data_IF_810807965229
#
_entry.id   IF_810807965229
#
_cell.length_a   1.000
_cell.length_b   1.000
_cell.length_c   1.000
_cell.angle_alpha   90.00
_cell.angle_beta   90.00
_cell.angle_gamma   90.00
#
_symmetry.space_group_name_H-M   'P 1'
#
loop_
_entity.id
_entity.type
_entity.pdbx_description
1 polymer ?
#
# COMPACT_ATOMS: atom_id res chain seq x y z
N UNK A 1 28.87 60.69 -33.11
CA UNK A 1 28.65 59.25 -34.11
C UNK A 1 29.50 58.28 -33.55
N UNK A 2 28.28 57.07 -32.60
CA UNK A 2 28.39 56.49 -32.19
C UNK A 2 27.70 54.86 -32.53
N UNK A 3 27.96 54.20 -33.04
CA UNK A 3 27.08 52.62 -33.53
C UNK A 3 26.73 51.92 -32.29
N UNK A 4 25.55 51.60 -31.90
CA UNK A 4 25.45 50.68 -31.00
C UNK A 4 24.73 49.47 -32.11
N UNK A 5 25.77 48.49 -31.90
CA UNK A 5 24.91 47.09 -32.28
C UNK A 5 23.95 46.24 -31.71
N UNK A 6 23.11 46.02 -32.12
CA UNK A 6 22.25 45.40 -31.63
C UNK A 6 22.16 43.94 -31.56
N UNK A 7 22.43 43.13 -30.96
CA UNK A 7 22.40 41.85 -30.68
C UNK A 7 21.26 40.82 -31.25
N UNK A 8 21.71 39.80 -31.83
CA UNK A 8 20.22 38.92 -32.25
C UNK A 8 20.02 37.75 -31.59
N UNK A 9 20.18 37.88 -30.40
CA UNK A 9 19.86 36.93 -29.47
C UNK A 9 18.30 37.01 -28.67
N UNK A 10 18.02 38.31 -29.31
CA UNK A 10 15.99 38.26 -28.75
C UNK A 10 15.39 37.99 -29.29
N UNK A 11 15.37 37.45 -30.93
CA UNK A 11 14.51 36.45 -31.84
C UNK A 11 13.99 35.11 -31.91
N UNK A 12 15.41 34.35 -31.17
CA UNK A 12 15.59 33.11 -31.02
C UNK A 12 15.07 32.38 -29.83
N UNK A 13 14.36 33.25 -29.26
CA UNK A 13 13.38 32.57 -27.48
C UNK A 13 12.03 32.56 -27.67
N UNK A 14 11.66 33.53 -28.63
CA UNK A 14 10.19 33.89 -29.06
C UNK A 14 9.07 32.35 -30.31
N UNK A 15 10.28 31.70 -31.09
CA UNK A 15 9.81 30.68 -31.90
C UNK A 15 10.06 29.40 -31.25
N UNK A 16 10.55 29.02 -30.22
CA UNK A 16 10.81 27.53 -29.06
C UNK A 16 9.61 27.74 -28.30
N UNK A 17 8.75 28.15 -27.88
CA UNK A 17 7.63 28.79 -27.25
C UNK A 17 6.30 28.70 -28.11
N UNK A 18 6.40 29.01 -28.98
CA UNK A 18 5.36 28.70 -29.91
C UNK A 18 4.79 27.29 -30.79
N UNK A 19 6.06 26.73 -30.85
CA UNK A 19 6.62 25.22 -31.20
C UNK A 19 6.28 24.30 -30.45
N UNK A 20 6.38 24.26 -29.43
CA UNK A 20 6.36 23.43 -28.15
C UNK A 20 4.54 23.36 -27.84
N UNK A 21 3.73 24.40 -27.70
CA UNK A 21 2.72 24.43 -27.20
C UNK A 21 1.63 24.10 -28.35
N UNK A 22 1.63 24.32 -29.63
CA UNK A 22 1.23 23.78 -30.78
C UNK A 22 1.40 22.38 -31.05
N UNK A 23 2.48 21.27 -30.57
CA UNK A 23 2.55 19.87 -30.27
C UNK A 23 2.03 19.46 -28.87
N UNK A 24 2.09 19.86 -27.75
CA UNK A 24 1.22 19.65 -27.02
C UNK A 24 -0.33 19.74 -27.19
N UNK A 25 -0.88 20.46 -27.55
CA UNK A 25 -2.12 20.56 -27.65
C UNK A 25 -3.29 19.33 -28.32
N UNK A 26 -2.09 18.64 -29.42
CA UNK A 26 -2.29 17.67 -30.72
C UNK A 26 -2.21 16.30 -29.74
N UNK A 27 -1.50 16.76 -28.87
CA UNK A 27 -1.22 15.00 -27.77
C UNK A 27 -2.20 14.62 -26.94
N UNK A 28 -3.14 15.55 -26.18
CA UNK A 28 -4.09 15.83 -25.35
C UNK A 28 -5.56 15.59 -26.00
N UNK A 29 -5.78 15.39 -27.33
CA UNK A 29 -6.67 15.32 -28.38
C UNK A 29 -7.36 13.70 -28.67
N UNK A 30 -6.56 13.45 -28.31
CA UNK A 30 -7.28 11.52 -28.70
C UNK A 30 -7.73 10.98 -27.45
N UNK A 31 -8.62 10.94 -27.31
CA UNK A 31 -9.93 10.06 -26.83
C UNK A 31 -10.33 10.52 -25.48
N UNK A 32 -10.89 11.40 -25.01
CA UNK A 32 -12.04 11.83 -23.92
C UNK A 32 -12.93 11.64 -25.15
N UNK A 33 -13.29 9.75 -24.90
CA UNK A 33 -14.78 9.45 -24.98
C UNK A 33 -15.86 10.09 -24.00
N UNK A 34 -16.33 10.97 -24.47
CA UNK A 34 -17.41 11.65 -23.10
C UNK A 34 -18.38 10.21 -23.19
N UNK A 35 -18.05 9.48 -21.80
CA UNK A 35 -18.82 8.52 -21.34
C UNK A 35 -20.01 9.18 -20.75
N UNK A 36 -21.35 8.81 -20.86
CA UNK A 36 -22.07 9.16 -20.12
C UNK A 36 -22.28 9.03 -18.57
N UNK A 37 -22.52 9.54 -17.32
CA UNK A 37 -22.52 9.40 -16.01
C UNK A 37 -22.91 7.79 -15.90
N UNK A 38 -24.16 7.37 -17.08
CA UNK A 38 -24.28 6.18 -16.64
C UNK A 38 -22.96 4.75 -16.78
N UNK A 39 -22.65 5.38 -17.80
CA UNK A 39 -21.47 4.11 -18.19
C UNK A 39 -20.29 3.96 -17.30
N UNK A 40 -20.03 5.23 -16.21
CA UNK A 40 -19.62 5.72 -15.24
C UNK A 40 -20.11 4.59 -13.79
N UNK A 41 -21.17 4.82 -13.27
CA UNK A 41 -21.99 4.22 -12.16
C UNK A 41 -21.85 3.07 -12.48
N UNK A 42 -22.16 2.44 -12.88
CA UNK A 42 -22.09 0.98 -14.13
C UNK A 42 -20.43 0.21 -13.22
N UNK A 43 -19.78 1.27 -13.31
CA UNK A 43 -18.09 0.54 -12.69
C UNK A 43 -17.92 0.49 -11.19
N UNK A 44 -18.47 0.73 -10.67
CA UNK A 44 -18.92 0.50 -8.87
C UNK A 44 -20.00 -0.18 -8.73
N UNK A 45 -20.90 -1.51 -9.40
CA UNK A 45 -22.10 -1.89 -9.07
C UNK A 45 -20.91 -3.01 -8.30
N UNK A 46 -21.31 -3.77 -7.91
CA UNK A 46 -21.29 -5.04 -6.52
C UNK A 46 -20.88 -6.28 -7.24
N UNK A 47 -19.70 -7.06 -7.01
CA UNK A 47 -19.25 -8.28 -7.55
C UNK A 47 -19.81 -9.00 -7.56
N UNK A 48 -20.99 -10.17 -8.42
CA UNK A 48 -21.37 -11.23 -8.10
C UNK A 48 -20.35 -12.30 -8.72
N UNK A 49 -20.10 -13.04 -7.00
CA UNK A 49 -19.20 -13.98 -6.39
C UNK A 49 -19.88 -15.70 -7.61
N UNK A 50 -20.09 -15.24 -8.76
CA UNK A 50 -20.12 -16.94 -9.45
C UNK A 50 -18.87 -16.71 -10.53
N UNK A 51 -18.78 -18.23 -11.25
CA UNK A 51 -17.70 -18.12 -11.84
C UNK A 51 -17.75 -17.37 -13.25
N UNK A 52 -19.09 -16.96 -13.88
CA UNK A 52 -19.27 -16.12 -14.69
C UNK A 52 -19.05 -14.62 -14.07
N UNK A 53 -20.33 -14.58 -13.51
CA UNK A 53 -19.93 -13.04 -12.93
C UNK A 53 -18.57 -12.56 -12.31
N UNK A 54 -17.53 -13.16 -11.86
CA UNK A 54 -15.94 -12.73 -11.65
C UNK A 54 -15.47 -12.72 -13.20
N UNK A 55 -15.77 -13.49 -13.98
CA UNK A 55 -15.06 -13.22 -15.54
C UNK A 55 -15.89 -11.91 -15.73
N UNK A 56 -16.92 -11.26 -15.79
CA UNK A 56 -17.75 -10.12 -16.16
C UNK A 56 -17.31 -9.02 -15.65
N UNK A 57 -17.23 -9.39 -14.23
CA UNK A 57 -16.04 -8.03 -13.83
C UNK A 57 -14.72 -7.81 -14.45
N UNK A 58 -14.13 -8.74 -14.64
CA UNK A 58 -12.85 -8.73 -14.81
C UNK A 58 -12.58 -8.25 -16.28
N UNK A 59 -13.50 -8.67 -17.05
CA UNK A 59 -13.97 -8.22 -18.65
C UNK A 59 -14.17 -7.25 -18.59
N UNK A 60 -15.41 -6.65 -17.86
CA UNK A 60 -16.45 -5.34 -18.36
C UNK A 60 -15.84 -4.16 -17.48
N UNK A 61 -15.35 -4.12 -16.19
CA UNK A 61 -15.30 -3.09 -15.56
C UNK A 61 -13.65 -3.02 -14.95
N UNK A 62 -13.21 -4.48 -14.19
CA UNK A 62 -11.35 -4.22 -14.06
C UNK A 62 -11.05 -3.25 -15.21
N UNK A 63 -10.58 -3.95 -16.10
CA UNK A 63 -9.65 -4.06 -17.24
C UNK A 63 -10.05 -2.77 -18.25
N UNK A 64 -10.72 -1.67 -17.84
CA UNK A 64 -11.36 -0.59 -18.67
C UNK A 64 -10.70 0.22 -18.18
N UNK A 65 -9.53 1.16 -18.51
CA UNK A 65 -8.92 2.04 -18.45
C UNK A 65 -9.59 2.89 -17.06
N UNK A 66 -10.96 3.10 -17.16
CA UNK A 66 -11.73 4.78 -16.73
C UNK A 66 -11.42 4.05 -14.91
N UNK A 67 -11.93 2.40 -14.68
CA UNK A 67 -11.71 1.46 -13.84
C UNK A 67 -10.42 2.08 -12.64
N UNK A 68 -9.34 2.38 -13.49
CA UNK A 68 -7.87 2.72 -12.52
C UNK A 68 -7.90 3.95 -12.57
N UNK A 69 -8.47 4.93 -13.73
CA UNK A 69 -8.27 6.52 -13.35
C UNK A 69 -9.45 7.20 -12.22
N UNK A 70 -10.68 6.63 -12.00
CA UNK A 70 -11.66 7.20 -11.59
C UNK A 70 -11.90 6.31 -10.76
N UNK A 71 -12.54 4.95 -10.67
CA UNK A 71 -13.21 3.68 -9.30
C UNK A 71 -11.91 3.82 -8.34
N UNK A 72 -11.48 2.76 -9.01
CA UNK A 72 -10.11 2.16 -7.78
C UNK A 72 -9.10 2.79 -6.89
N UNK A 73 -9.16 4.28 -7.93
CA UNK A 73 -8.42 5.47 -6.65
C UNK A 73 -9.26 6.26 -5.16
N UNK A 74 -10.66 6.06 -5.83
CA UNK A 74 -11.34 6.23 -4.98
C UNK A 74 -12.47 5.47 -3.88
N UNK A 75 -12.40 4.24 -4.28
CA UNK A 75 -13.61 3.21 -3.94
C UNK A 75 -12.50 1.69 -4.26
N UNK A 76 -12.64 1.40 -3.06
CA UNK A 76 -11.45 -0.26 -2.55
C UNK A 76 -12.61 -1.30 -2.60
N UNK A 77 -13.89 -1.03 -2.74
CA UNK A 77 -15.24 -2.30 -2.04
C UNK A 77 -14.74 -3.35 -2.88
N UNK A 78 -14.74 -3.32 -4.14
CA UNK A 78 -14.32 -4.42 -5.26
C UNK A 78 -12.96 -5.41 -4.52
N UNK A 79 -11.93 -4.59 -4.22
CA UNK A 79 -10.76 -5.56 -3.63
C UNK A 79 -11.51 -6.29 -2.27
N UNK A 80 -11.99 -5.18 -1.11
CA UNK A 80 -12.42 -5.87 -0.20
C UNK A 80 -13.88 -7.28 -0.05
N UNK A 81 -14.43 -6.67 -1.39
CA UNK A 81 -15.35 -8.21 -1.61
C UNK A 81 -15.01 -9.28 -1.70
N UNK A 82 -13.64 -8.90 -2.90
CA UNK A 82 -12.84 -10.52 -2.91
C UNK A 82 -12.04 -10.96 -1.61
N UNK A 83 -11.70 -10.25 -1.08
CA UNK A 83 -10.99 -10.58 0.68
C UNK A 83 -12.62 -11.25 1.52
N UNK A 84 -13.49 -10.40 0.99
CA UNK A 84 -14.63 -10.94 1.75
C UNK A 84 -15.23 -12.06 1.48
N UNK A 85 -14.99 -12.06 0.41
CA UNK A 85 -15.89 -13.98 -0.37
C UNK A 85 -14.47 -14.66 -0.07
N UNK A 86 -13.36 -14.50 -0.14
CA UNK A 86 -12.03 -15.13 0.16
C UNK A 86 -12.45 -15.35 2.31
N UNK A 87 -12.70 -15.12 2.56
CA UNK A 87 -12.52 -15.26 4.27
C UNK A 87 -14.09 -16.05 4.21
N UNK A 88 -15.56 -15.56 3.77
CA UNK A 88 -16.81 -16.34 3.93
C UNK A 88 -16.68 -17.74 3.28
N UNK A 89 -15.81 -18.00 2.21
CA UNK A 89 -16.01 -19.25 1.84
C UNK A 89 -14.80 -19.80 2.24
N UNK A 90 -13.85 -19.64 2.97
CA UNK A 90 -12.65 -20.68 3.46
C UNK A 90 -11.66 -20.57 2.16
N UNK A 91 -11.36 -19.41 1.67
CA UNK A 91 -10.60 -19.88 0.09
C UNK A 91 -9.08 -19.69 0.95
N UNK A 92 -8.31 -20.91 -0.07
CA UNK A 92 -6.86 -20.76 0.63
C UNK A 92 -6.08 -19.63 0.62
N UNK A 93 -5.06 -19.04 0.91
CA UNK A 93 -4.26 -18.18 0.80
C UNK A 93 -3.73 -17.92 -0.19
N UNK A 94 -3.53 -18.63 -1.52
CA UNK A 94 -3.40 -18.86 -2.99
C UNK A 94 -4.88 -17.66 -3.36
N UNK A 95 -5.63 -17.92 -2.80
CA UNK A 95 -7.05 -16.69 -3.57
C UNK A 95 -6.40 -15.91 -3.30
N UNK A 96 -6.13 -15.20 -1.93
CA UNK A 96 -6.06 -13.86 -1.24
C UNK A 96 -5.14 -13.28 -2.29
N UNK A 97 -3.14 -14.16 -2.79
CA UNK A 97 -2.50 -13.71 -3.17
C UNK A 97 -3.02 -13.61 -4.85
N UNK A 98 -4.09 -14.33 -5.06
CA UNK A 98 -4.64 -14.03 -6.55
C UNK A 98 -5.62 -13.30 -6.68
N UNK A 99 -6.12 -12.35 -5.31
CA UNK A 99 -6.86 -11.14 -5.32
C UNK A 99 -5.95 -9.66 -5.42
N UNK A 100 -4.93 -9.32 -4.43
CA UNK A 100 -3.89 -8.47 -4.10
C UNK A 100 -3.20 -8.40 -5.23
N UNK A 101 -2.85 -9.26 -5.77
CA UNK A 101 -1.56 -9.26 -7.07
C UNK A 101 -1.65 -8.15 -8.01
N UNK A 102 -3.73 -8.88 -8.62
CA UNK A 102 -3.98 -8.11 -9.62
C UNK A 102 -4.49 -6.92 -8.88
N UNK A 103 -4.63 -6.38 -8.12
CA UNK A 103 -5.30 -5.15 -7.54
C UNK A 103 -4.00 -4.18 -7.07
N UNK A 104 -2.87 -4.55 -6.45
CA UNK A 104 -1.27 -3.98 -6.62
C UNK A 104 -1.42 -3.55 -8.05
N UNK A 105 -1.45 -4.26 -8.85
CA UNK A 105 -1.01 -4.13 -10.08
C UNK A 105 -1.50 -2.86 -11.02
N UNK A 106 -2.89 -3.29 -10.94
CA UNK A 106 -4.08 -2.22 -10.71
C UNK A 106 -3.84 -0.82 -10.53
N UNK A 107 -3.70 -0.81 -9.30
CA UNK A 107 -2.98 0.50 -8.00
C UNK A 107 -1.86 0.92 -9.04
N UNK A 108 -0.66 0.21 -9.72
CA UNK A 108 -0.01 1.24 -10.33
C UNK A 108 -0.15 2.05 -11.16
N UNK A 109 -1.09 1.85 -12.00
CA UNK A 109 -1.82 2.42 -13.52
C UNK A 109 -2.79 3.43 -12.88
N UNK A 110 -3.08 3.60 -11.59
CA UNK A 110 -3.99 4.66 -10.81
C UNK A 110 -2.72 6.38 -10.61
N UNK A 111 -3.42 7.22 -11.36
CA UNK A 111 -2.64 8.56 -10.61
C UNK A 111 -2.50 9.05 -9.59
N UNK A 112 -3.41 8.31 -8.67
CA UNK A 112 -3.60 8.77 -7.21
C UNK A 112 -4.45 7.48 -6.50
N UNK A 113 -4.25 7.76 -5.36
CA UNK A 113 -5.25 7.57 -4.35
C UNK A 113 -6.09 8.11 -3.21
N UNK A 114 -6.91 8.63 -3.25
CA UNK A 114 -7.94 8.90 -2.38
C UNK A 114 -7.47 8.64 -1.03
N UNK A 115 -6.72 9.43 0.49
CA UNK A 115 -6.36 9.11 1.61
C UNK A 115 -7.06 8.87 2.54
N UNK A 116 -8.60 9.35 2.33
CA UNK A 116 -9.62 9.07 3.21
C UNK A 116 -10.18 7.54 2.99
N UNK A 117 -10.21 7.39 1.68
CA UNK A 117 -10.83 6.03 0.99
C UNK A 117 -9.59 4.99 1.39
N UNK A 118 -8.57 5.46 1.43
CA UNK A 118 -7.53 4.50 1.68
C UNK A 118 -7.00 3.94 3.35
N UNK A 119 -7.71 4.83 4.20
CA UNK A 119 -7.02 4.83 5.53
C UNK A 119 -8.78 3.61 5.85
N UNK A 120 -10.24 3.70 5.09
CA UNK A 120 -11.36 3.25 5.26
C UNK A 120 -10.66 1.65 5.03
N UNK A 121 -10.27 1.86 4.01
CA UNK A 121 -9.87 0.36 3.30
C UNK A 121 -8.74 -0.49 3.86
N UNK A 122 -8.05 0.49 4.68
CA UNK A 122 -6.80 -0.62 5.70
C UNK A 122 -7.61 -0.95 7.08
N UNK A 123 -8.89 0.05 7.34
CA UNK A 123 -9.02 -0.86 9.00
C UNK A 123 -9.76 -2.20 8.15
N UNK A 124 -10.43 -1.82 7.39
CA UNK A 124 -11.79 -3.09 6.93
C UNK A 124 -10.72 -4.84 6.26
N UNK A 125 -9.54 -4.24 5.73
CA UNK A 125 -8.41 -4.93 5.12
C UNK A 125 -7.80 -6.17 6.39
N UNK A 126 -7.51 -5.28 7.21
CA UNK A 126 -7.01 -5.97 8.47
C UNK A 126 -8.09 -7.42 9.12
N UNK A 127 -8.90 -7.17 9.49
CA UNK A 127 -9.92 -8.46 9.62
C UNK A 127 -10.13 -9.41 8.90
N UNK A 128 -9.79 -8.80 7.09
CA UNK A 128 -10.48 -10.03 6.06
C UNK A 128 -9.12 -10.86 6.22
N UNK A 129 -7.61 -10.24 6.67
CA UNK A 129 -6.47 -10.93 6.07
C UNK A 129 -6.01 -11.88 7.34
N UNK A 130 -6.25 -11.68 8.75
CA UNK A 130 -5.90 -11.79 9.98
C UNK A 130 -5.87 -13.47 9.82
N UNK A 131 -7.12 -13.83 9.57
CA UNK A 131 -6.78 -15.43 9.23
C UNK A 131 -6.50 -16.12 8.54
N UNK A 132 -5.99 -15.58 6.84
CA UNK A 132 -4.82 -15.87 6.22
C UNK A 132 -3.76 -15.92 7.03
N UNK A 133 -3.18 -14.70 7.46
CA UNK A 133 -1.91 -14.90 8.19
C UNK A 133 -1.40 -15.77 9.34
N UNK A 134 -2.71 -16.46 9.93
CA UNK A 134 -2.19 -17.09 10.87
C UNK A 134 -1.36 -18.20 10.68
N UNK A 135 -0.17 -18.81 10.60
CA UNK A 135 0.73 -19.85 10.34
C UNK A 135 -0.49 -20.73 11.06
N UNK A 136 -0.54 -22.07 10.13
CA UNK A 136 -1.63 -23.20 10.59
C UNK A 136 -1.48 -23.92 12.27
N UNK A 137 0.22 -23.83 12.29
CA UNK A 137 0.68 -24.25 13.72
C UNK A 137 1.98 -23.54 14.55
N UNK A 138 1.89 -22.93 15.21
CA UNK A 138 2.70 -22.15 16.10
C UNK A 138 2.79 -22.48 17.54
N UNK A 139 3.39 -23.95 17.23
CA UNK A 139 4.49 -24.21 18.90
C UNK A 139 5.80 -24.92 18.23
N UNK A 140 7.09 -24.38 18.42
CA UNK A 140 8.16 -25.11 18.42
C UNK A 140 8.15 -26.43 18.99
N UNK A 141 7.30 -26.56 19.88
CA UNK A 141 7.04 -27.91 20.40
C UNK A 141 6.65 -29.25 19.50
N UNK A 142 6.15 -28.93 18.26
CA UNK A 142 5.46 -29.49 17.19
C UNK A 142 6.04 -30.34 16.51
N UNK A 143 7.35 -29.55 16.05
CA UNK A 143 8.17 -30.26 14.82
C UNK A 143 8.77 -31.48 15.71
N UNK A 144 9.45 -30.99 17.05
CA UNK A 144 9.28 -32.33 17.54
C UNK A 144 8.86 -33.63 17.62
N UNK A 145 7.53 -32.93 18.59
CA UNK A 145 6.52 -34.17 18.63
C UNK A 145 5.87 -34.89 17.30
N UNK A 146 5.69 -34.03 15.81
CA UNK A 146 5.60 -34.48 14.81
C UNK A 146 6.72 -35.89 14.25
N UNK A 147 7.94 -35.46 14.34
CA UNK A 147 9.18 -36.41 14.60
C UNK A 147 8.81 -37.22 15.72
N UNK A 148 8.53 -36.92 16.79
CA UNK A 148 8.29 -38.21 17.82
C UNK A 148 7.55 -39.16 17.41
N UNK A 149 6.25 -38.22 17.00
CA UNK A 149 4.69 -39.26 16.71
C UNK A 149 5.27 -39.97 15.51
N UNK A 150 6.04 -39.72 14.81
CA UNK A 150 6.45 -40.37 12.89
C UNK A 150 7.13 -41.36 13.70
N UNK A 151 8.00 -40.97 14.44
CA UNK A 151 9.32 -42.18 15.27
C UNK A 151 8.44 -43.05 15.99
N UNK A 152 7.37 -43.07 16.68
CA UNK A 152 6.80 -43.54 17.54
C UNK A 152 5.32 -44.40 16.81
N UNK A 153 5.39 -43.96 15.83
CA UNK A 153 4.13 -44.86 14.96
C UNK A 153 4.79 -45.79 14.41
N UNK A 154 5.74 -45.51 13.18
CA UNK A 154 6.48 -45.92 12.73
C UNK A 154 6.82 -47.16 12.95
N UNK A 155 7.54 -47.37 13.93
CA UNK A 155 8.23 -48.53 15.24
C UNK A 155 7.04 -49.00 16.01
N UNK A 156 6.17 -48.53 16.35
CA UNK A 156 5.20 -49.32 16.69
C UNK A 156 4.12 -49.84 15.65
N UNK A 157 4.31 -49.71 14.58
CA UNK A 157 3.24 -50.23 13.56
C UNK A 157 4.30 -51.58 12.57
N UNK A 158 5.56 -51.15 12.29
CA UNK A 158 6.08 -51.69 11.73
C UNK A 158 7.73 -52.08 11.91
N UNK A 159 7.91 -52.44 13.26
CA UNK A 159 8.79 -52.83 14.25
C UNK A 159 9.35 -54.27 13.56
N UNK A 160 8.22 -54.82 12.97
CA UNK A 160 8.99 -56.19 12.22
C UNK A 160 9.65 -56.42 10.58
N UNK A 161 9.44 -54.75 10.48
CA UNK A 161 10.00 -54.85 8.99
C UNK A 161 11.63 -53.88 9.87
N UNK A 162 11.29 -52.93 10.73
CA UNK A 162 12.59 -53.06 11.07
C UNK A 162 13.48 -54.17 11.38
N UNK A 163 13.05 -55.09 12.22
CA UNK A 163 13.95 -56.09 12.24
C UNK A 163 14.41 -56.98 11.34
N UNK A 164 13.79 -57.13 10.15
CA UNK A 164 14.00 -57.96 8.56
C UNK A 164 14.97 -57.12 8.01
N UNK A 165 14.74 -55.59 8.10
CA UNK A 165 15.37 -54.82 6.98
C UNK A 165 15.44 -53.46 7.10
N UNK A 166 16.79 -53.67 8.53
CA UNK A 166 16.80 -52.33 9.18
C UNK A 166 17.00 -50.57 8.37
N UNK A 167 17.73 -51.25 6.99
CA UNK A 167 17.91 -50.05 5.96
C UNK A 167 16.75 -49.28 5.23
N UNK A 168 16.42 -50.97 4.68
CA UNK A 168 14.52 -50.30 3.90
C UNK A 168 13.56 -49.54 4.96
N UNK A 169 13.69 -49.83 6.26
CA UNK A 169 12.75 -48.85 7.23
C UNK A 169 13.27 -47.85 7.53
N UNK A 170 14.65 -47.58 7.82
CA UNK A 170 15.49 -46.16 8.19
C UNK A 170 15.16 -44.94 6.82
N UNK A 171 14.95 -45.54 5.70
CA UNK A 171 14.78 -44.85 4.33
C UNK A 171 13.68 -44.56 4.21
N UNK A 172 12.74 -45.38 4.64
CA UNK A 172 10.95 -45.26 4.30
C UNK A 172 10.97 -44.53 5.66
N UNK A 173 11.20 -44.27 6.44
CA UNK A 173 10.82 -43.26 7.60
C UNK A 173 11.43 -42.00 7.59
N UNK A 174 12.52 -42.00 6.85
CA UNK A 174 13.53 -41.08 6.90
C UNK A 174 12.62 -39.93 5.13
N UNK A 175 12.34 -40.40 4.35
CA UNK A 175 11.51 -39.99 3.45
C UNK A 175 10.22 -39.56 3.89
N UNK A 176 9.39 -40.25 5.07
CA UNK A 176 8.43 -39.67 5.40
C UNK A 176 8.66 -38.56 5.98
N UNK A 177 9.44 -38.39 7.18
CA UNK A 177 10.08 -37.46 7.77
C UNK A 177 10.24 -36.09 6.65
N UNK A 178 10.58 -36.37 6.03
CA UNK A 178 11.54 -35.61 5.24
C UNK A 178 9.94 -34.82 3.84
N UNK A 179 9.48 -35.53 3.84
CA UNK A 179 7.61 -35.28 3.09
C UNK A 179 7.11 -34.47 4.50
N UNK A 180 6.96 -34.49 5.45
CA UNK A 180 5.90 -34.04 6.73
C UNK A 180 6.93 -32.28 7.04
N UNK A 181 7.97 -32.37 6.98
CA UNK A 181 8.68 -31.35 7.03
C UNK A 181 8.66 -30.46 5.84
N UNK A 182 8.99 -30.90 4.17
CA UNK A 182 8.48 -30.11 3.49
C UNK A 182 7.48 -29.34 3.50
N UNK A 183 6.15 -30.52 3.26
CA UNK A 183 4.89 -29.59 3.69
C UNK A 183 4.78 -28.53 4.55
N UNK A 184 5.34 -28.90 6.31
CA UNK A 184 5.44 -27.50 6.81
C UNK A 184 6.48 -26.28 6.06
N UNK A 185 7.10 -26.53 5.92
CA UNK A 185 8.06 -25.30 4.92
C UNK A 185 7.29 -24.53 4.08
N UNK A 186 6.66 -25.56 2.89
CA UNK A 186 5.80 -24.77 2.29
C UNK A 186 4.68 -24.43 2.43
N UNK A 187 3.62 -24.51 3.95
CA UNK A 187 3.07 -23.86 4.33
C UNK A 187 3.35 -22.64 5.18
N UNK A 188 4.63 -21.98 5.29
CA UNK A 188 5.43 -21.45 5.86
C UNK A 188 6.10 -20.21 5.14
N UNK A 189 6.18 -20.95 3.86
CA UNK A 189 6.74 -20.06 2.40
C UNK A 189 5.46 -19.41 1.97
N UNK A 190 4.29 -19.63 2.41
CA UNK A 190 3.40 -19.20 1.83
C UNK A 190 2.44 -18.36 2.58
N UNK A 191 3.03 -17.88 3.50
CA UNK A 191 2.36 -16.78 4.49
C UNK A 191 2.95 -16.04 4.28
N UNK A 192 4.69 -16.29 4.20
CA UNK A 192 5.38 -14.97 4.01
C UNK A 192 5.32 -14.50 2.57
N UNK A 193 5.02 -15.29 1.86
CA UNK A 193 4.53 -14.51 0.28
C UNK A 193 3.65 -13.35 -0.07
N UNK A 194 2.85 -13.99 1.27
CA UNK A 194 1.67 -13.17 1.31
C UNK A 194 1.56 -11.80 1.60
N UNK A 195 2.68 -11.96 3.05
CA UNK A 195 3.06 -10.83 4.01
C UNK A 195 3.37 -9.79 2.88
N UNK A 196 5.00 -9.93 1.81
CA UNK A 196 5.49 -9.69 1.13
C UNK A 196 4.63 -8.92 0.06
N UNK A 197 3.32 -9.77 -0.11
CA UNK A 197 2.44 -9.14 -1.39
C UNK A 197 1.47 -8.01 -0.78
N UNK A 198 1.21 -8.08 0.54
CA UNK A 198 0.11 -6.92 1.34
C UNK A 198 1.30 -5.62 1.57
N UNK A 199 2.75 -6.10 2.03
CA UNK A 199 3.33 -4.93 2.14
C UNK A 199 3.57 -3.96 0.81
N UNK A 200 4.16 -4.70 -0.45
CA UNK A 200 4.10 -4.38 -1.86
C UNK A 200 2.44 -3.60 -2.01
N UNK A 201 1.32 -3.94 -2.15
CA UNK A 201 0.19 -3.12 -2.00
C UNK A 201 -0.09 -2.26 -1.25
N UNK A 202 0.54 -2.36 0.42
CA UNK A 202 0.23 -1.30 0.92
C UNK A 202 1.39 0.09 0.44
N UNK A 203 2.59 -0.33 0.03
CA UNK A 203 3.94 0.41 -0.30
C UNK A 203 3.09 1.26 -1.65
N UNK A 204 2.49 0.91 -2.47
CA UNK A 204 1.77 1.16 -4.05
C UNK A 204 0.96 2.46 -3.57
N UNK A 205 0.07 1.81 -2.54
CA UNK A 205 -1.06 2.78 -2.19
C UNK A 205 -0.51 4.11 -1.47
N UNK A 206 0.15 3.78 -0.67
CA UNK A 206 1.07 4.88 0.47
C UNK A 206 1.50 6.10 -0.55
N UNK A 207 2.52 5.82 -1.49
CA UNK A 207 3.20 6.28 -2.24
C UNK A 207 1.77 7.38 -3.62
N UNK A 208 1.05 6.73 -3.84
CA UNK A 208 -0.05 7.77 -4.20
C UNK A 208 -0.91 8.49 -4.29
N UNK A 209 -1.07 8.53 -2.48
CA UNK A 209 -2.25 9.15 -1.58
C UNK A 209 -2.23 10.68 -1.68
N UNK A 210 -3.52 11.46 -1.91
CA UNK A 210 -3.37 12.83 -2.51
C UNK A 210 -4.94 12.79 -1.10
N UNK A 211 -4.53 14.06 -0.48
CA UNK A 211 -5.16 14.99 0.22
C UNK A 211 -5.75 16.15 -0.60
N UNK A 212 -7.25 16.40 -0.17
CA UNK A 212 -8.08 17.96 -0.67
C UNK A 212 -7.35 18.89 0.04
N UNK A 213 -6.83 19.92 -0.07
CA UNK A 213 -6.38 21.00 0.39
C UNK A 213 -7.56 21.72 1.28
N UNK A 214 -8.94 22.13 0.60
CA UNK A 214 -10.10 22.46 1.52
C UNK A 214 -10.02 22.08 2.76
N UNK A 215 -10.00 20.38 3.18
CA UNK A 215 -9.88 19.21 4.31
C UNK A 215 -8.70 19.79 4.69
N UNK A 216 -7.94 21.14 4.96
CA UNK A 216 -7.06 21.21 5.78
C UNK A 216 -7.06 20.60 7.30
N UNK A 217 -8.28 20.38 7.64
CA UNK A 217 -8.80 20.10 9.18
C UNK A 217 -8.57 18.67 9.91
N UNK A 218 -8.68 17.65 8.48
CA UNK A 218 -9.19 16.53 8.42
C UNK A 218 -7.47 15.84 7.80
N UNK A 219 -6.60 16.81 7.24
CA UNK A 219 -5.68 15.80 6.25
C UNK A 219 -4.70 15.39 7.30
N UNK A 220 -3.83 16.19 8.19
CA UNK A 220 -3.09 15.60 9.28
C UNK A 220 -3.97 14.17 9.99
N UNK A 221 -5.27 14.53 10.50
CA UNK A 221 -5.88 13.45 11.48
C UNK A 221 -6.06 11.80 10.37
N UNK A 222 -6.09 12.42 9.10
CA UNK A 222 -6.12 11.18 8.26
C UNK A 222 -4.91 10.48 8.16
N UNK A 223 -3.58 11.10 8.12
CA UNK A 223 -2.50 10.54 7.97
C UNK A 223 -1.98 9.71 9.77
N UNK A 224 -2.36 10.37 10.84
CA UNK A 224 -2.85 9.45 12.48
C UNK A 224 -3.51 8.44 11.70
N UNK A 225 -4.33 8.02 11.27
CA UNK A 225 -5.67 7.41 10.91
C UNK A 225 -4.94 6.43 10.17
N UNK A 226 -4.30 6.45 9.02
CA UNK A 226 -3.29 5.38 8.40
C UNK A 226 -2.37 4.88 8.96
N UNK A 227 -1.50 5.69 9.90
CA UNK A 227 -0.73 5.42 10.70
C UNK A 227 -1.13 4.06 12.24
N UNK A 228 -1.95 4.68 12.50
CA UNK A 228 -2.57 3.81 13.38
C UNK A 228 -2.74 2.51 12.87
N UNK A 229 -3.69 2.82 11.61
CA UNK A 229 -4.13 1.42 11.35
C UNK A 229 -2.85 0.51 10.59
N UNK A 230 -1.91 1.38 10.44
CA UNK A 230 -0.85 0.39 9.89
C UNK A 230 -0.08 -0.38 10.74
N UNK A 231 -0.37 -0.25 12.36
CA UNK A 231 -0.26 -0.53 13.39
C UNK A 231 -0.22 -1.35 14.01
N UNK A 232 -2.25 -1.65 13.89
CA UNK A 232 -2.91 -2.84 13.95
C UNK A 232 -2.64 -3.74 13.33
N UNK A 233 -1.76 -3.74 12.05
CA UNK A 233 -1.35 -4.73 11.31
C UNK A 233 -0.03 -6.02 11.94
N UNK A 234 0.69 -4.80 12.49
CA UNK A 234 1.65 -5.27 13.37
C UNK A 234 1.06 -6.14 14.34
N UNK A 235 0.33 -5.78 15.30
CA UNK A 235 -0.68 -6.38 16.57
C UNK A 235 -1.56 -7.41 15.59
N UNK A 236 -1.86 -7.42 14.67
CA UNK A 236 -2.56 -8.84 14.03
C UNK A 236 -1.56 -9.86 13.39
N UNK A 237 -0.53 -9.43 13.60
CA UNK A 237 0.40 -10.40 12.58
C UNK A 237 0.31 -10.24 11.08
N UNK A 238 -0.07 -9.57 10.66
CA UNK A 238 -0.45 -8.94 9.16
C UNK A 238 1.33 -9.00 8.93
N UNK A 239 1.56 -7.58 9.20
CA UNK A 239 3.42 -7.30 9.38
C UNK A 239 3.96 -7.88 10.58
N UNK A 240 5.07 -8.60 10.65
CA UNK A 240 5.52 -9.32 11.07
C UNK A 240 7.14 -8.83 11.68
N UNK A 241 7.26 -8.16 10.79
CA UNK A 241 8.63 -7.39 10.90
C UNK A 241 8.36 -5.42 11.23
N UNK A 242 8.98 -5.06 12.19
CA UNK A 242 8.76 -3.40 12.75
C UNK A 242 9.27 -2.48 11.77
N UNK A 243 10.15 -3.08 11.04
CA UNK A 243 10.92 -2.21 9.97
C UNK A 243 10.40 -2.28 8.77
N UNK A 244 9.73 -2.92 8.57
CA UNK A 244 8.64 -3.11 7.96
C UNK A 244 7.36 -1.93 7.50
N UNK A 245 7.22 -2.07 9.39
CA UNK A 245 5.81 -0.71 9.55
C UNK A 245 6.61 0.62 9.47
N UNK A 246 7.97 0.80 9.46
CA UNK A 246 9.00 1.87 9.43
C UNK A 246 9.10 2.42 7.90
N UNK A 247 9.43 1.34 7.23
CA UNK A 247 9.44 2.10 5.73
C UNK A 247 8.03 2.14 5.39
N UNK A 248 6.97 1.54 5.89
CA UNK A 248 5.81 2.59 5.15
C UNK A 248 5.08 3.58 6.19
N UNK A 249 5.83 4.03 7.73
CA UNK A 249 5.43 5.02 7.51
C UNK A 249 6.21 6.26 7.18
N UNK A 250 7.28 5.72 6.44
CA UNK A 250 8.25 6.67 5.78
C UNK A 250 7.62 6.96 4.66
N UNK A 251 7.07 5.91 4.02
CA UNK A 251 6.40 6.25 2.57
C UNK A 251 5.06 7.03 2.95
N UNK A 252 4.19 7.00 3.65
CA UNK A 252 3.40 8.13 4.24
C UNK A 252 3.92 9.32 4.38
N UNK A 253 4.84 9.42 5.18
CA UNK A 253 5.24 10.72 5.84
C UNK A 253 6.38 11.37 4.46
N UNK A 254 6.63 10.83 3.54
CA UNK A 254 7.19 11.37 2.37
C UNK A 254 6.22 11.91 1.40
N UNK A 255 5.36 11.14 1.90
CA UNK A 255 4.04 11.79 0.74
C UNK A 255 3.27 12.30 0.65
N UNK A 256 3.17 12.78 2.36
CA UNK A 256 2.24 13.57 3.02
C UNK A 256 3.21 14.87 2.88
N UNK A 257 4.48 15.00 3.32
CA UNK A 257 5.48 15.97 2.84
C UNK A 257 5.21 16.77 1.30
N UNK A 258 5.30 15.90 1.02
CA UNK A 258 5.01 16.29 -1.22
C UNK A 258 3.62 16.47 -1.17
N UNK A 259 2.46 16.30 -0.15
CA UNK A 259 1.08 17.32 -0.20
C UNK A 259 1.59 18.42 0.23
N UNK A 260 2.10 18.94 1.00
CA UNK A 260 2.46 20.14 1.94
C UNK A 260 2.79 20.98 0.93
N UNK A 261 3.66 20.52 0.06
CA UNK A 261 4.71 21.12 -0.57
C UNK A 261 4.03 21.84 -2.03
N UNK A 262 3.09 21.13 -2.72
CA UNK A 262 2.13 20.99 -4.05
C UNK A 262 1.19 22.09 -3.17
N UNK A 263 0.34 22.03 -1.89
CA UNK A 263 -0.79 22.87 -1.85
C UNK A 263 -0.30 23.23 -0.48
N UNK A 264 1.01 24.29 -0.68
CA UNK A 264 1.52 24.71 0.47
C UNK A 264 0.30 26.49 0.37
N UNK A 265 0.20 26.83 -0.91
CA UNK A 265 -0.89 28.37 -1.34
C UNK A 265 -2.17 27.93 -0.92
N UNK A 266 -2.45 26.76 -0.63
CA UNK A 266 -4.38 26.73 -0.76
C UNK A 266 -4.54 26.56 1.14
N UNK A 267 -3.25 25.99 1.90
CA UNK A 267 -3.32 25.47 3.48
C UNK A 267 -3.25 27.11 4.08
N UNK A 268 -4.18 27.23 5.54
CA UNK A 268 -4.15 28.40 5.91
C UNK A 268 -3.30 28.05 6.87
N UNK A 269 -2.54 29.53 7.69
CA UNK A 269 -1.69 29.44 8.32
C UNK A 269 -2.11 28.75 9.58
N UNK A 270 -3.64 28.71 10.30
CA UNK A 270 -3.83 28.26 11.14
C UNK A 270 -3.73 26.45 11.20
N UNK A 271 -3.43 25.94 9.98
CA UNK A 271 -3.35 24.45 9.50
C UNK A 271 -2.21 24.47 10.04
N UNK A 272 -0.64 24.94 9.47
CA UNK A 272 0.43 25.06 10.28
C UNK A 272 0.71 25.10 11.54
N UNK A 273 0.23 26.03 12.53
CA UNK A 273 -0.02 26.27 13.71
C UNK A 273 -0.58 25.06 14.60
N UNK A 274 -1.69 24.52 14.13
CA UNK A 274 -2.48 23.13 14.79
C UNK A 274 -1.68 22.11 14.56
N UNK A 275 -0.69 21.66 13.25
CA UNK A 275 -0.16 20.52 13.25
C UNK A 275 0.79 20.54 13.79
N UNK A 276 1.33 21.68 14.03
CA UNK A 276 3.12 21.26 14.99
C UNK A 276 2.51 21.55 16.68
N UNK A 277 1.21 22.31 16.55
CA UNK A 277 1.16 22.34 18.46
C UNK A 277 0.97 20.49 18.23
N UNK A 278 -0.27 19.89 17.09
CA UNK A 278 0.06 18.58 18.05
C UNK A 278 0.79 17.83 17.98
N UNK A 279 2.09 17.68 17.23
CA UNK A 279 3.54 17.14 16.89
C UNK A 279 3.63 17.70 18.13
N UNK A 280 4.03 18.31 19.45
CA UNK A 280 4.58 18.62 20.59
C UNK A 280 3.43 18.17 21.66
N UNK A 281 2.23 18.11 21.30
CA UNK A 281 1.30 17.77 22.61
C UNK A 281 0.70 16.17 22.40
N UNK A 282 0.98 15.34 21.34
CA UNK A 282 0.69 14.55 20.75
C UNK A 282 1.95 13.38 20.42
N UNK A 283 1.97 12.58 21.45
CA UNK A 283 2.98 11.22 20.84
C UNK A 283 2.07 10.42 19.73
N UNK A 284 2.90 10.85 18.76
CA UNK A 284 2.31 9.26 17.53
C UNK A 284 3.39 8.32 17.41
N UNK A 285 2.78 7.13 17.18
CA UNK A 285 4.10 5.64 16.67
C UNK A 285 4.54 6.13 15.75
N UNK A 286 3.95 6.61 14.68
CA UNK A 286 4.33 6.93 13.35
C UNK A 286 5.81 8.11 13.64
N UNK A 287 5.76 8.94 14.44
CA UNK A 287 7.21 9.49 14.64
C UNK A 287 7.72 9.39 15.91
N UNK A 288 7.97 8.48 16.73
CA UNK A 288 7.81 8.13 17.52
C UNK A 288 9.16 6.64 17.61
N UNK A 289 8.92 5.92 16.12
CA UNK A 289 9.78 5.03 15.81
C UNK A 289 11.07 5.37 15.42
N UNK A 290 12.05 5.28 15.72
CA UNK A 290 12.94 5.83 15.47
C UNK A 290 13.82 5.05 14.10
N UNK A 291 14.32 5.62 13.22
CA UNK A 291 15.62 5.84 12.29
C UNK A 291 16.41 4.44 12.43
N UNK A 292 16.84 3.54 11.78
CA UNK A 292 17.44 2.61 12.07
C UNK A 292 19.11 2.57 11.44
N UNK A 293 19.09 3.61 10.51
CA UNK A 293 20.23 4.38 9.78
C UNK A 293 21.26 4.96 10.47
N UNK A 294 22.18 5.19 10.94
CA UNK A 294 22.66 6.05 11.52
C UNK A 294 22.75 7.14 10.40
N UNK A 295 22.82 8.34 11.37
CA UNK A 295 22.92 9.88 10.38
C UNK A 295 21.79 10.32 9.06
N UNK A 296 20.53 9.52 9.47
CA UNK A 296 19.44 9.52 8.62
C UNK A 296 18.85 10.93 9.69
N UNK A 297 18.26 11.71 9.04
CA UNK A 297 17.37 12.66 9.28
C UNK A 297 16.08 12.09 9.95
N UNK A 298 15.62 12.75 11.29
CA UNK A 298 14.75 11.61 12.10
C UNK A 298 13.35 12.26 11.19
N UNK A 299 12.20 11.39 10.93
CA UNK A 299 10.91 11.86 10.53
C UNK A 299 9.93 13.38 10.94
N UNK A 300 10.29 13.42 12.53
CA UNK A 300 9.56 14.28 13.34
C UNK A 300 10.08 15.45 12.75
N UNK A 301 11.92 15.53 12.45
CA UNK A 301 12.39 16.67 11.97
C UNK A 301 12.20 17.10 10.63
N UNK A 302 12.19 16.36 9.57
CA UNK A 302 11.58 16.67 7.97
C UNK A 302 10.38 16.87 8.05
N UNK A 303 9.51 16.37 9.25
CA UNK A 303 7.94 17.11 9.64
C UNK A 303 7.96 18.23 9.40
N UNK A 304 8.65 18.94 10.37
CA UNK A 304 8.71 19.81 11.10
C UNK A 304 9.34 21.25 10.02
N UNK A 305 10.36 20.33 9.10
CA UNK A 305 11.10 21.27 8.36
C UNK A 305 9.97 21.41 7.61
N UNK A 306 9.26 20.87 6.92
CA UNK A 306 8.23 21.20 5.91
C UNK A 306 7.32 22.05 6.39
N UNK A 307 6.64 22.12 7.91
CA UNK A 307 5.97 22.46 8.46
C UNK A 307 6.23 24.32 8.23
N UNK A 308 7.17 24.46 8.58
CA UNK A 308 8.52 25.54 8.63
C UNK A 308 8.18 26.24 7.29
N UNK A 309 8.81 25.39 6.20
CA UNK A 309 8.77 25.80 4.74
C UNK A 309 7.49 26.53 4.38
N UNK A 310 6.30 25.44 4.40
CA UNK A 310 4.98 25.73 4.08
C UNK A 310 4.55 27.09 4.86
N UNK A 311 4.31 27.49 6.30
CA UNK A 311 4.19 28.18 7.11
C UNK A 311 4.62 29.93 6.63
N UNK A 312 5.94 29.88 6.41
CA UNK A 312 7.08 31.21 5.63
C UNK A 312 6.22 31.05 4.28
N UNK A 313 6.48 30.69 3.78
CA UNK A 313 5.59 30.67 1.65
C UNK A 313 3.78 31.54 2.40
N UNK A 314 3.26 30.90 3.00
CA UNK A 314 2.17 31.55 3.17
C UNK A 314 2.10 33.16 4.10
N UNK A 315 3.08 32.94 4.81
CA UNK A 315 3.39 34.45 5.62
C UNK A 315 4.10 35.38 5.20
N UNK A 316 4.58 34.76 4.05
CA UNK A 316 5.02 35.89 2.96
C UNK A 316 4.56 36.00 1.58
N UNK A 317 3.07 35.70 1.88
CA UNK A 317 2.31 35.88 0.84
C UNK A 317 0.68 36.94 1.82
N UNK A 318 0.80 36.80 2.57
CA UNK A 318 -0.39 37.89 3.53
C UNK A 318 0.53 39.03 3.48
N UNK A 319 -0.37 40.15 2.81
CA UNK A 319 -0.10 41.52 2.64
C UNK A 319 0.83 42.02 4.18
N UNK A 320 1.05 42.36 4.10
CA UNK A 320 1.87 43.37 5.74
C UNK A 320 0.15 44.63 5.32
N UNK A 321 -0.87 44.06 5.65
CA UNK A 321 -2.20 45.33 6.14
C UNK A 321 -1.41 45.62 7.62
N UNK A 322 -0.57 46.29 7.74
CA UNK A 322 0.11 46.78 8.96
C UNK A 322 1.21 47.87 8.27
N UNK A 323 0.46 48.83 7.63
CA UNK A 323 0.86 50.31 7.56
C UNK A 323 0.14 51.00 8.94
#
# INVERSE_FOLDING_TARGET
MKMQRFSPLFLLSGILLFSYSAKSYNYQQQTYTIYTNKDLESLYAPIIFSSSGIKDFFHHTFNRPEYAQEVLPNYFSHFLQFLEHALRSNKKRIYAKSVIRPFANRLKACPYVNAYVFADMLQQMNELLVTQMRPIMKVENDLTHVVHNLLYSSFSTNFLQFKQRPRLFLDELSHEIIRHLNDYYLQDSSVEELRTMVLRFLEIGLSKLIWHPEDSKETWKSVKTIADNLAEFVDSEIISDIEDLNDLYISLLERYIFFLDISNNELPISFYQHVKQDIKESSTILLELEEQEEFLEPKIQKLMHALNIGEAKVRAREPNDRL
#
